data_IF_431363911000
#
_entry.id   IF_431363911000
#
_cell.length_a   1.000
_cell.length_b   1.000
_cell.length_c   1.000
_cell.angle_alpha   90.00
_cell.angle_beta   90.00
_cell.angle_gamma   90.00
#
_symmetry.space_group_name_H-M   'P 1'
#
loop_
_entity.id
_entity.type
_entity.pdbx_description
1 polymer ?
#
# COMPACT_ATOMS: atom_id res chain seq x y z
N UNK A 1 23.00 -45.98 -8.86
CA UNK A 1 22.36 -45.19 -9.67
C UNK A 1 21.18 -45.36 -9.56
N UNK A 2 20.90 -44.17 -8.49
CA UNK A 2 19.59 -43.99 -7.94
C UNK A 2 19.40 -42.34 -7.98
N UNK A 3 17.92 -42.47 -8.77
CA UNK A 3 17.15 -40.78 -9.60
C UNK A 3 17.34 -40.05 -8.19
N UNK A 4 18.25 -38.76 -8.90
CA UNK A 4 18.34 -37.70 -7.79
C UNK A 4 18.10 -36.58 -8.75
N UNK A 5 16.62 -36.30 -8.77
CA UNK A 5 15.73 -35.13 -9.76
C UNK A 5 14.54 -35.27 -9.67
N UNK A 6 13.67 -35.10 -8.07
CA UNK A 6 12.42 -34.74 -7.74
C UNK A 6 12.35 -33.96 -6.56
N UNK A 7 13.76 -33.40 -5.74
CA UNK A 7 13.63 -32.25 -4.85
C UNK A 7 13.53 -30.13 -5.51
N UNK A 8 13.79 -30.11 -6.25
CA UNK A 8 13.68 -29.03 -7.08
C UNK A 8 12.63 -28.07 -7.39
N UNK A 9 11.91 -29.05 -7.67
CA UNK A 9 10.49 -28.32 -8.28
C UNK A 9 9.02 -28.19 -7.33
N UNK A 10 9.29 -28.06 -5.98
CA UNK A 10 8.20 -28.05 -5.41
C UNK A 10 8.15 -26.84 -4.27
N UNK A 11 8.36 -26.13 -4.39
CA UNK A 11 8.59 -25.04 -3.48
C UNK A 11 8.09 -23.44 -3.91
N UNK A 12 7.55 -23.29 -5.59
CA UNK A 12 7.72 -22.09 -6.00
C UNK A 12 5.80 -21.50 -5.38
N UNK A 13 4.94 -22.64 -4.81
CA UNK A 13 3.91 -21.93 -4.65
C UNK A 13 3.24 -22.06 -3.41
N UNK A 14 4.12 -20.76 -2.27
CA UNK A 14 3.49 -20.72 -1.46
C UNK A 14 3.59 -19.39 -0.34
N UNK A 15 4.28 -18.46 -0.96
CA UNK A 15 3.86 -17.41 -0.54
C UNK A 15 2.92 -15.58 -1.01
N UNK A 16 2.19 -15.19 -0.63
CA UNK A 16 1.39 -13.95 -0.73
C UNK A 16 1.68 -13.17 0.36
N UNK A 17 2.84 -12.07 -0.94
CA UNK A 17 2.76 -10.91 -0.48
C UNK A 17 1.96 -9.78 -0.15
N UNK A 18 1.01 -10.09 -0.62
CA UNK A 18 -0.58 -8.55 -0.46
C UNK A 18 0.04 -7.77 -0.52
N UNK A 19 0.69 -7.07 -1.18
CA UNK A 19 1.43 -5.72 -1.59
C UNK A 19 1.59 -5.61 -3.77
N UNK A 20 0.90 -3.91 -3.82
CA UNK A 20 1.47 -4.32 -5.28
C UNK A 20 2.55 -3.68 -5.36
N UNK A 21 3.37 -3.48 -4.60
CA UNK A 21 4.64 -3.38 -4.81
C UNK A 21 5.67 -4.47 -4.06
N UNK A 22 6.35 -5.40 -4.75
CA UNK A 22 6.82 -6.55 -4.30
C UNK A 22 8.76 -6.62 -4.48
N UNK A 23 9.31 -6.96 -3.64
CA UNK A 23 10.30 -7.26 -3.81
C UNK A 23 11.19 -8.76 -3.73
N UNK A 24 11.82 -9.17 -5.01
CA UNK A 24 11.59 -10.56 -5.03
C UNK A 24 13.58 -10.58 -5.04
N UNK A 25 14.25 -12.06 -4.93
CA UNK A 25 16.19 -12.30 -4.82
C UNK A 25 16.02 -12.32 -6.46
N UNK A 26 15.10 -12.60 -7.16
CA UNK A 26 15.85 -12.92 -8.46
C UNK A 26 14.67 -11.95 -9.64
N UNK A 27 14.54 -11.82 -10.73
CA UNK A 27 13.90 -11.78 -11.92
C UNK A 27 13.50 -12.79 -12.13
N UNK A 28 13.71 -13.78 -12.40
CA UNK A 28 13.00 -15.06 -12.92
C UNK A 28 12.08 -15.40 -11.73
N UNK A 29 11.84 -14.55 -10.46
CA UNK A 29 10.78 -15.12 -9.44
C UNK A 29 9.94 -14.18 -9.87
N UNK A 30 9.93 -13.06 -10.29
CA UNK A 30 9.30 -11.72 -10.69
C UNK A 30 8.53 -12.23 -12.08
N UNK A 31 9.06 -13.08 -13.17
CA UNK A 31 9.12 -13.30 -14.54
C UNK A 31 7.93 -14.53 -13.84
N UNK A 32 7.88 -15.24 -13.05
CA UNK A 32 7.05 -16.92 -13.01
C UNK A 32 5.65 -16.76 -12.98
N UNK A 33 4.93 -16.99 -14.15
CA UNK A 33 3.57 -16.58 -14.15
C UNK A 33 3.11 -18.41 -14.02
N UNK A 34 3.67 -19.05 -13.18
CA UNK A 34 2.50 -20.26 -12.36
C UNK A 34 2.28 -19.51 -11.30
N UNK A 35 2.90 -18.05 -10.35
CA UNK A 35 2.85 -17.81 -9.23
C UNK A 35 1.30 -16.88 -10.07
N UNK A 36 0.67 -17.04 -9.16
CA UNK A 36 -0.82 -16.48 -9.37
C UNK A 36 -0.33 -15.00 -9.26
N UNK A 37 0.39 -14.74 -8.24
CA UNK A 37 0.88 -12.91 -8.17
C UNK A 37 1.63 -12.43 -9.14
N UNK A 38 2.24 -13.30 -9.77
CA UNK A 38 3.33 -12.60 -11.15
C UNK A 38 2.38 -12.56 -12.49
N UNK A 39 0.91 -13.20 -12.75
CA UNK A 39 0.03 -12.70 -13.42
C UNK A 39 -0.96 -11.64 -13.06
N UNK A 40 -0.43 -10.59 -13.40
CA UNK A 40 -0.95 -9.24 -13.36
C UNK A 40 -1.63 -8.25 -14.50
N UNK A 41 -2.32 -7.38 -14.10
CA UNK A 41 -2.69 -6.29 -15.07
C UNK A 41 -1.66 -5.13 -14.75
N UNK A 42 -0.98 -4.48 -13.52
CA UNK A 42 0.00 -3.55 -13.25
C UNK A 42 0.78 -4.34 -12.57
N UNK A 43 2.09 -4.18 -12.96
CA UNK A 43 3.45 -4.05 -12.73
C UNK A 43 3.97 -4.74 -13.28
N UNK A 44 3.41 -4.34 -14.97
CA UNK A 44 4.32 -5.43 -15.97
C UNK A 44 5.06 -4.11 -16.78
N UNK A 45 6.18 -4.53 -17.42
CA UNK A 45 6.27 -3.29 -18.37
C UNK A 45 5.28 -1.97 -19.08
N UNK A 46 4.74 -2.88 -19.78
CA UNK A 46 3.32 -2.21 -20.24
C UNK A 46 2.61 -1.61 -19.75
N UNK A 47 2.79 -2.23 -18.36
CA UNK A 47 1.01 -1.76 -17.46
C UNK A 47 2.18 -1.13 -16.15
N UNK A 48 3.13 -0.47 -15.86
CA UNK A 48 3.54 -0.19 -14.52
C UNK A 48 2.95 -0.09 -13.33
N UNK A 49 2.94 -0.33 -12.38
CA UNK A 49 2.46 -0.10 -10.81
C UNK A 49 2.50 1.11 -10.61
N UNK A 50 1.11 2.24 -10.71
CA UNK A 50 1.47 3.73 -10.59
C UNK A 50 1.77 4.22 -9.04
N UNK A 51 2.61 4.93 -8.93
CA UNK A 51 3.03 5.55 -7.45
C UNK A 51 2.88 7.20 -8.04
N UNK A 52 2.71 7.91 -6.75
CA UNK A 52 2.65 9.32 -6.54
C UNK A 52 3.34 10.32 -6.56
N UNK A 53 4.36 10.95 -7.37
CA UNK A 53 5.29 11.63 -7.14
C UNK A 53 4.57 12.57 -5.89
N UNK A 54 5.88 12.84 -5.43
CA UNK A 54 5.76 14.20 -4.38
C UNK A 54 5.15 13.64 -3.11
N UNK A 55 5.10 12.06 -2.93
CA UNK A 55 4.58 11.27 -2.04
C UNK A 55 5.47 10.22 -1.19
N UNK A 56 5.27 10.36 -0.02
CA UNK A 56 5.97 9.13 0.81
C UNK A 56 4.97 7.97 0.40
N UNK A 57 5.84 6.81 0.22
CA UNK A 57 5.39 5.62 -0.13
C UNK A 57 6.24 4.48 0.67
N UNK A 58 5.76 3.80 1.40
CA UNK A 58 6.38 2.23 2.11
C UNK A 58 5.66 1.38 1.68
N UNK A 59 6.41 0.70 1.64
CA UNK A 59 6.45 -0.94 1.41
C UNK A 59 7.13 -2.18 2.45
N UNK A 60 6.18 -3.16 3.44
CA UNK A 60 6.63 -3.84 3.82
C UNK A 60 7.52 -4.87 3.33
N UNK A 61 8.48 -5.68 3.50
CA UNK A 61 9.28 -6.68 2.93
C UNK A 61 8.63 -8.06 3.92
N UNK A 62 8.31 -9.22 3.17
CA UNK A 62 7.98 -10.22 3.99
C UNK A 62 9.49 -11.05 4.82
N UNK A 63 9.34 -11.73 5.74
CA UNK A 63 9.86 -12.44 6.34
C UNK A 63 10.35 -14.40 5.17
N UNK A 64 10.79 -13.88 3.83
CA UNK A 64 10.84 -14.55 3.07
C UNK A 64 12.02 -14.25 2.37
N UNK A 65 12.89 -15.20 2.78
CA UNK A 65 14.08 -14.91 2.01
C UNK A 65 14.63 -13.18 2.00
N UNK A 66 14.68 -12.50 2.95
CA UNK A 66 14.90 -11.03 3.40
C UNK A 66 16.41 -10.78 4.05
N UNK A 67 16.70 -11.70 4.38
CA UNK A 67 18.17 -11.70 5.08
C UNK A 67 19.28 -10.51 3.92
N UNK A 68 19.78 -9.88 5.03
CA UNK A 68 20.72 -8.69 4.44
C UNK A 68 21.76 -8.93 5.11
N UNK A 69 23.26 -8.79 4.34
CA UNK A 69 24.44 -8.51 5.06
C UNK A 69 25.11 -7.84 5.93
N UNK A 70 24.62 -6.50 5.00
CA UNK A 70 24.72 -4.81 5.26
C UNK A 70 23.20 -4.02 5.53
N UNK A 71 23.45 -3.10 6.26
CA UNK A 71 22.36 -1.76 6.33
C UNK A 71 22.81 -0.78 5.76
N UNK A 72 24.00 -0.72 4.75
CA UNK A 72 24.27 0.03 3.98
C UNK A 72 23.67 -0.13 2.19
N UNK A 73 22.75 0.17 2.03
CA UNK A 73 21.78 -0.66 0.63
C UNK A 73 21.37 0.98 0.02
N UNK A 74 21.11 0.51 -0.77
CA UNK A 74 20.75 1.64 -2.23
C UNK A 74 19.33 1.51 -2.84
N UNK A 75 18.47 1.81 -2.98
CA UNK A 75 17.14 2.00 -4.32
C UNK A 75 17.71 2.36 -5.01
N UNK A 76 17.89 1.98 -6.64
CA UNK A 76 17.33 2.15 -7.80
C UNK A 76 16.19 2.30 -8.59
N UNK A 77 15.64 2.96 -9.51
CA UNK A 77 15.02 2.90 -10.46
C UNK A 77 15.24 3.25 -12.02
N UNK A 78 15.61 2.20 -12.99
CA UNK A 78 16.07 2.70 -13.79
C UNK A 78 17.43 3.78 -14.42
N UNK A 79 18.33 3.01 -13.31
CA UNK A 79 19.85 3.40 -13.27
C UNK A 79 19.85 5.00 -12.90
N UNK A 80 18.95 5.44 -12.19
CA UNK A 80 18.31 6.45 -11.25
C UNK A 80 18.48 6.02 -9.81
N UNK A 81 19.63 6.53 -8.44
CA UNK A 81 19.50 6.13 -7.37
C UNK A 81 18.35 7.32 -6.91
N UNK A 82 17.09 6.55 -6.04
CA UNK A 82 15.75 7.03 -5.37
C UNK A 82 16.40 7.36 -3.90
N UNK A 83 15.56 8.64 -3.58
CA UNK A 83 16.27 8.80 -2.29
C UNK A 83 14.72 7.30 -1.11
N UNK A 84 15.38 7.11 -0.52
CA UNK A 84 14.73 6.11 0.19
C UNK A 84 15.00 5.85 1.59
N UNK A 85 15.00 4.97 2.58
CA UNK A 85 15.38 4.47 3.95
C UNK A 85 15.09 2.60 4.23
N UNK A 86 15.22 2.41 4.72
CA UNK A 86 15.63 0.74 4.93
C UNK A 86 15.66 -0.07 6.22
N UNK A 87 14.37 -0.28 6.42
CA UNK A 87 14.13 -0.59 8.47
C UNK A 87 14.52 -2.28 7.92
N UNK A 88 15.57 -2.11 8.95
CA UNK A 88 16.63 -3.56 9.43
C UNK A 88 16.28 -4.07 10.35
N UNK A 89 15.49 -5.17 10.64
CA UNK A 89 15.66 -5.72 12.21
C UNK A 89 16.06 -7.22 11.94
N UNK A 90 17.24 -7.35 13.05
CA UNK A 90 18.14 -8.57 13.17
C UNK A 90 18.64 -9.42 11.70
N UNK A 91 19.14 -8.65 11.12
CA UNK A 91 19.87 -8.34 9.76
C UNK A 91 19.19 -8.94 8.96
N UNK A 92 17.22 -8.59 8.86
CA UNK A 92 16.59 -8.57 7.68
C UNK A 92 15.74 -7.81 7.30
N UNK A 93 16.15 -7.34 5.85
CA UNK A 93 15.06 -6.25 5.59
C UNK A 93 13.74 -6.19 5.56
N UNK A 94 12.67 -5.36 6.42
CA UNK A 94 11.53 -5.49 7.10
C UNK A 94 10.48 -4.37 6.19
N UNK A 95 11.19 -3.35 6.02
CA UNK A 95 10.27 -2.19 5.28
C UNK A 95 11.85 -1.37 4.23
N UNK A 96 10.95 -1.11 3.08
CA UNK A 96 11.59 0.30 2.58
C UNK A 96 10.59 1.51 2.10
N UNK A 97 11.11 2.66 2.84
CA UNK A 97 10.26 4.01 2.68
C UNK A 97 10.85 5.05 1.60
N UNK A 98 10.15 5.55 0.52
CA UNK A 98 11.09 5.99 -0.88
C UNK A 98 10.11 7.17 -1.16
N UNK A 99 10.91 8.34 -1.85
CA UNK A 99 10.06 9.20 -2.26
C UNK A 99 10.67 9.25 -3.73
N UNK A 100 10.07 9.75 -5.12
CA UNK A 100 10.45 10.60 -6.01
C UNK A 100 9.71 11.66 -6.61
N UNK A 101 10.97 12.68 -6.85
CA UNK A 101 10.21 13.97 -7.41
C UNK A 101 9.58 14.00 -8.52
N UNK A 102 10.63 13.18 -9.41
CA UNK A 102 10.47 13.09 -10.94
C UNK A 102 9.86 11.68 -11.15
N UNK A 103 9.20 11.91 -12.65
CA UNK A 103 8.07 10.61 -13.13
C UNK A 103 9.08 9.75 -13.85
N UNK A 104 10.03 8.70 -13.43
CA UNK A 104 10.40 7.93 -13.42
C UNK A 104 9.82 6.19 -13.50
N UNK A 105 10.41 5.38 -14.61
CA UNK A 105 9.62 4.08 -14.93
C UNK A 105 10.02 3.40 -14.18
N UNK A 106 10.23 1.84 -14.52
CA UNK A 106 11.17 0.66 -14.62
C UNK A 106 11.25 -0.38 -12.83
N UNK A 107 12.33 -1.00 -12.87
CA UNK A 107 12.11 -1.95 -11.73
C UNK A 107 12.95 -1.21 -10.60
N UNK A 108 12.22 -1.42 -9.07
CA UNK A 108 13.39 -1.25 -8.12
C UNK A 108 14.41 -2.09 -8.43
N UNK A 109 15.75 -1.85 -7.84
CA UNK A 109 16.71 -2.12 -7.67
C UNK A 109 17.29 -2.16 -6.34
N UNK A 110 17.13 -2.87 -5.09
CA UNK A 110 17.70 -2.82 -3.89
C UNK A 110 19.22 -3.65 -3.80
N UNK A 111 20.17 -2.74 -3.82
CA UNK A 111 21.76 -2.69 -4.30
C UNK A 111 22.38 -2.69 -2.74
N UNK A 112 23.73 -3.37 -2.95
CA UNK A 112 24.62 -3.45 -1.31
C UNK A 112 25.31 -1.99 -2.32
N UNK A 113 26.68 -1.92 -0.88
CA UNK A 113 27.41 -0.97 -1.28
C UNK A 113 28.12 -1.38 -2.60
N UNK A 114 28.70 -2.31 -2.76
CA UNK A 114 29.37 -2.98 -4.08
C UNK A 114 29.08 -2.57 -5.56
N UNK A 115 27.59 -2.82 -5.35
CA UNK A 115 26.94 -2.26 -6.35
C UNK A 115 25.81 -3.52 -6.89
N UNK A 116 25.87 -4.85 -6.19
CA UNK A 116 25.59 -6.06 -6.28
C UNK A 116 23.91 -5.57 -6.60
N UNK A 117 22.57 -6.15 -7.28
CA UNK A 117 21.44 -5.93 -6.95
C UNK A 117 20.90 -7.26 -6.12
N UNK A 118 20.55 -7.11 -4.49
CA UNK A 118 20.08 -8.21 -3.81
C UNK A 118 18.75 -8.27 -4.21
N UNK A 119 17.67 -7.32 -4.56
CA UNK A 119 16.39 -7.54 -4.83
C UNK A 119 15.56 -7.15 -5.79
N UNK A 120 14.73 -7.35 -6.60
CA UNK A 120 14.23 -6.53 -7.87
C UNK A 120 12.67 -6.15 -7.40
N UNK A 121 12.41 -5.61 -7.93
CA UNK A 121 10.55 -5.19 -7.80
C UNK A 121 9.71 -5.52 -9.32
N UNK A 122 8.64 -5.79 -9.08
CA UNK A 122 8.32 -5.39 -10.49
C UNK A 122 7.79 -3.84 -10.52
N UNK A 123 7.51 -3.90 -11.87
CA UNK A 123 7.61 -2.77 -13.00
C UNK A 123 6.76 -1.65 -12.28
N UNK A 124 7.34 -0.47 -11.96
CA UNK A 124 6.50 0.54 -11.16
C UNK A 124 6.68 1.91 -12.09
N UNK A 125 5.69 2.86 -11.70
CA UNK A 125 5.68 3.99 -12.66
C UNK A 125 5.39 5.68 -11.46
N UNK A 126 6.02 6.39 -11.27
CA UNK A 126 6.02 7.71 -10.88
C UNK A 126 5.62 7.97 -11.77
N UNK A 127 4.24 9.13 -11.36
CA UNK A 127 3.38 10.23 -11.75
C UNK A 127 2.43 10.97 -11.08
N UNK A 128 2.36 12.02 -11.63
CA UNK A 128 1.27 13.42 -10.62
C UNK A 128 -0.29 12.74 -11.58
N UNK A 129 -0.68 11.78 -10.50
CA UNK A 129 -2.14 11.06 -10.91
C UNK A 129 -3.23 12.60 -10.93
N UNK A 130 -3.29 13.76 -11.04
CA UNK A 130 -3.93 14.65 -10.89
C UNK A 130 -4.57 14.77 -12.08
N UNK A 131 -5.95 14.51 -12.54
CA UNK A 131 -6.70 14.87 -13.84
C UNK A 131 -7.60 16.24 -13.70
N UNK A 132 -7.85 16.85 -14.07
CA UNK A 132 -8.41 18.10 -14.58
C UNK A 132 -9.33 18.91 -13.74
N UNK A 133 -9.99 17.91 -12.71
CA UNK A 133 -10.96 18.11 -12.05
C UNK A 133 -10.04 18.14 -10.56
N UNK A 134 -8.72 17.63 -10.95
CA UNK A 134 -8.07 17.96 -9.34
C UNK A 134 -8.19 16.52 -8.82
N UNK A 135 -8.92 15.33 -9.17
CA UNK A 135 -8.35 14.69 -8.27
C UNK A 135 -7.46 13.45 -8.70
N UNK A 136 -7.28 12.91 -7.71
CA UNK A 136 -5.51 12.63 -7.80
C UNK A 136 -6.09 10.59 -7.27
N UNK A 137 -5.04 9.71 -7.29
CA UNK A 137 -5.18 8.31 -6.90
C UNK A 137 -5.51 8.52 -5.52
N UNK A 138 -6.05 7.37 -4.98
CA UNK A 138 -6.80 7.36 -3.77
C UNK A 138 -5.37 6.76 -2.97
N UNK A 139 -5.12 7.67 -1.68
CA UNK A 139 -3.97 7.35 -0.74
C UNK A 139 -4.45 6.03 0.43
N UNK A 140 -3.72 5.27 0.48
CA UNK A 140 -4.06 4.15 1.39
C UNK A 140 -2.58 4.22 2.53
N UNK A 141 -3.00 4.46 3.92
CA UNK A 141 -2.30 4.01 4.58
C UNK A 141 -2.76 2.80 5.49
N UNK A 142 -2.19 1.90 6.35
CA UNK A 142 -2.75 1.00 6.74
C UNK A 142 -1.43 0.31 7.46
N UNK A 143 -2.13 0.27 8.75
CA UNK A 143 -0.73 -0.79 9.88
C UNK A 143 -1.18 -2.20 9.74
N UNK A 144 -0.36 -2.74 9.77
CA UNK A 144 -0.45 -4.46 9.57
C UNK A 144 -0.83 -4.88 10.38
N UNK A 145 -1.69 -5.55 11.06
CA UNK A 145 -2.14 -6.21 12.30
C UNK A 145 -1.96 -8.03 12.18
N UNK A 146 -1.60 -8.19 11.09
CA UNK A 146 -1.81 -9.98 10.66
C UNK A 146 -0.26 -10.79 11.13
N UNK A 147 0.15 -11.18 12.30
CA UNK A 147 0.75 -12.26 13.08
C UNK A 147 0.76 -13.38 11.68
N UNK A 148 0.60 -13.40 10.54
CA UNK A 148 0.74 -14.58 10.00
C UNK A 148 2.46 -15.43 9.84
N UNK A 149 3.19 -15.01 10.50
CA UNK A 149 4.72 -15.06 10.11
C UNK A 149 5.49 -14.49 8.87
N UNK A 150 4.44 -14.01 8.55
CA UNK A 150 4.96 -12.89 6.88
C UNK A 150 5.46 -11.75 6.84
N UNK A 151 5.29 -10.98 8.17
CA UNK A 151 5.84 -9.67 8.23
C UNK A 151 6.30 -9.65 9.93
N UNK A 152 7.16 -8.66 10.20
CA UNK A 152 7.73 -8.39 11.32
C UNK A 152 6.25 -7.88 11.99
N UNK A 153 5.65 -8.05 13.35
CA UNK A 153 4.81 -7.21 13.99
C UNK A 153 4.87 -7.22 15.16
N UNK A 154 4.12 -6.45 15.51
CA UNK A 154 3.99 -5.25 16.87
C UNK A 154 5.24 -5.00 17.76
N UNK A 155 5.12 -3.31 17.75
CA UNK A 155 6.07 -2.55 19.14
C UNK A 155 7.18 -1.92 18.37
N UNK A 156 7.72 -2.28 16.60
CA UNK A 156 9.17 -1.54 16.49
C UNK A 156 8.62 -0.28 15.20
N UNK A 157 7.19 0.43 14.96
CA UNK A 157 7.22 1.37 13.93
C UNK A 157 7.27 0.68 12.81
N UNK A 158 7.84 -0.30 12.24
CA UNK A 158 8.06 -0.59 11.10
C UNK A 158 6.87 -1.37 10.34
N UNK A 159 5.58 -1.15 10.53
CA UNK A 159 4.47 -2.15 10.56
C UNK A 159 3.10 -1.45 9.57
N UNK A 160 3.53 0.29 9.19
CA UNK A 160 2.79 0.56 8.30
C UNK A 160 3.20 0.56 6.46
N UNK A 161 1.92 0.26 5.81
CA UNK A 161 2.24 0.69 4.43
C UNK A 161 1.15 1.39 3.98
N UNK A 162 2.36 2.51 3.48
CA UNK A 162 1.61 3.65 2.81
C UNK A 162 2.05 3.87 1.52
N UNK A 163 0.73 4.13 0.45
CA UNK A 163 0.65 4.17 -1.11
C UNK A 163 -0.50 4.47 -1.43
N UNK A 164 -0.59 4.65 -2.93
CA UNK A 164 -1.33 5.16 -3.91
C UNK A 164 -1.97 3.96 -4.75
N UNK A 165 -3.26 4.02 -4.39
CA UNK A 165 -4.40 2.68 -5.52
C UNK A 165 -4.43 3.43 -7.01
N UNK A 166 -4.39 3.01 -8.05
CA UNK A 166 -5.14 3.54 -8.75
C UNK A 166 -6.71 3.48 -8.96
N UNK A 167 -7.41 4.85 -9.33
CA UNK A 167 -8.31 5.16 -8.70
C UNK A 167 -8.99 6.48 -8.50
N UNK A 168 -9.54 7.68 -8.47
CA UNK A 168 -9.47 8.65 -8.23
C UNK A 168 -10.40 8.75 -6.67
N UNK A 169 -9.94 9.82 -6.18
CA UNK A 169 -10.68 9.89 -4.84
C UNK A 169 -12.59 10.33 -4.66
N UNK A 170 -13.03 9.38 -4.90
CA UNK A 170 -14.35 9.70 -5.70
C UNK A 170 -15.57 9.57 -4.26
N UNK A 171 -15.08 9.12 -3.26
CA UNK A 171 -15.63 9.23 -1.83
C UNK A 171 -17.42 9.53 -1.40
N UNK A 172 -17.77 8.71 -2.58
CA UNK A 172 -19.23 9.31 -2.58
C UNK A 172 -20.22 8.95 -1.63
N UNK A 173 -20.73 9.99 -0.68
CA UNK A 173 -21.57 9.91 0.30
C UNK A 173 -22.51 8.87 0.34
N UNK A 174 -23.05 7.85 0.75
CA UNK A 174 -23.99 7.04 0.78
C UNK A 174 -24.81 6.46 2.15
N UNK A 175 -25.99 6.75 1.72
CA UNK A 175 -26.79 7.40 3.32
C UNK A 175 -28.03 5.54 3.15
N UNK A 176 -27.38 4.68 4.38
CA UNK A 176 -28.03 3.71 4.50
C UNK A 176 -29.04 3.67 5.17
N UNK A 177 -30.26 4.18 5.41
CA UNK A 177 -31.68 4.27 6.42
C UNK A 177 -32.28 3.10 6.15
N UNK A 178 -32.48 2.38 7.32
CA UNK A 178 -33.55 1.55 7.72
C UNK A 178 -34.54 2.22 8.67
N UNK A 179 -36.05 2.15 8.27
CA UNK A 179 -36.96 2.98 9.04
C UNK A 179 -38.21 1.38 8.80
N UNK A 180 -37.98 1.32 10.78
CA UNK A 180 -38.90 0.58 11.05
C UNK A 180 -40.36 1.55 11.06
N UNK A 181 -41.45 1.14 10.75
CA UNK A 181 -42.61 1.64 10.77
C UNK A 181 -43.91 0.83 11.36
N UNK A 182 -45.19 1.00 11.98
CA UNK A 182 -46.11 0.38 12.32
C UNK A 182 -47.32 0.90 12.15
N UNK A 183 -48.15 0.04 11.55
CA UNK A 183 -49.66 0.63 11.40
C UNK A 183 -50.25 0.99 12.93
N UNK A 184 -50.85 2.04 13.13
CA UNK A 184 -51.66 2.59 14.54
C UNK A 184 -52.90 2.22 13.86
N UNK A 185 -53.98 2.28 14.30
CA UNK A 185 -55.41 1.51 13.80
C UNK A 185 -56.80 2.37 13.62
N UNK A 186 -57.39 1.63 12.92
CA UNK A 186 -57.97 2.18 12.07
C UNK A 186 -58.66 3.79 10.86
N UNK A 187 -57.27 3.91 11.44
CA UNK A 187 -56.93 5.29 10.53
C UNK A 187 -55.72 4.99 9.63
N UNK A 188 -55.59 5.73 8.19
CA UNK A 188 -54.53 5.34 7.63
C UNK A 188 -53.35 6.29 8.19
N UNK A 189 -52.60 5.95 9.52
CA UNK A 189 -51.50 6.60 9.98
C UNK A 189 -50.40 5.61 10.28
N UNK A 190 -48.98 5.81 9.26
CA UNK A 190 -47.95 5.28 9.56
C UNK A 190 -47.19 6.26 10.81
N UNK A 191 -46.65 5.06 11.79
CA UNK A 191 -45.93 5.88 12.80
C UNK A 191 -44.46 5.38 12.67
N UNK A 192 -43.61 5.91 12.09
CA UNK A 192 -42.41 5.93 12.30
C UNK A 192 -41.88 5.46 13.69
N UNK A 193 -41.26 3.62 13.85
CA UNK A 193 -41.39 3.66 15.56
C UNK A 193 -39.53 3.64 15.86
N UNK A 194 -38.42 3.50 14.92
CA UNK A 194 -37.19 3.64 14.77
C UNK A 194 -36.52 3.80 13.47
N UNK A 195 -35.60 4.61 13.42
CA UNK A 195 -34.83 5.23 11.95
C UNK A 195 -33.78 5.21 12.46
N UNK A 196 -32.61 4.26 11.78
CA UNK A 196 -31.45 4.41 12.15
C UNK A 196 -30.80 4.29 10.58
N UNK A 197 -30.00 5.45 10.59
CA UNK A 197 -28.97 6.23 9.71
C UNK A 197 -27.80 5.88 9.98
N UNK A 198 -27.24 5.28 8.55
CA UNK A 198 -25.61 4.51 8.44
C UNK A 198 -25.17 5.52 7.38
N UNK A 199 -23.96 6.42 7.65
CA UNK A 199 -23.13 7.09 6.67
C UNK A 199 -21.95 6.30 6.44
N UNK A 200 -22.42 6.01 4.60
CA UNK A 200 -21.59 5.04 4.21
C UNK A 200 -20.75 5.71 3.13
N UNK A 201 -19.03 5.86 2.52
CA UNK A 201 -18.33 5.90 1.72
C UNK A 201 -18.09 4.96 0.57
N UNK A 202 -18.14 5.07 -0.35
CA UNK A 202 -18.17 4.18 -1.70
C UNK A 202 -16.94 4.92 -2.41
N UNK A 203 -16.15 3.86 -2.39
CA UNK A 203 -14.39 4.20 -3.65
C UNK A 203 -14.63 2.99 -4.89
N UNK A 204 -14.47 3.80 -5.71
CA UNK A 204 -13.86 2.97 -6.63
C UNK A 204 -12.39 2.81 -7.42
N UNK A 205 -11.73 1.61 -7.23
CA UNK A 205 -10.72 1.43 -7.26
C UNK A 205 -10.43 0.82 -8.84
N UNK A 206 -9.21 1.33 -9.92
CA UNK A 206 -9.34 0.94 -10.81
C UNK A 206 -8.21 -0.26 -10.78
N UNK A 207 -8.62 -1.39 -11.38
CA UNK A 207 -8.01 -3.19 -10.91
C UNK A 207 -7.73 -3.88 -12.23
N UNK A 208 -8.27 -3.54 -13.52
CA UNK A 208 -8.37 -4.20 -14.64
C UNK A 208 -7.92 -5.59 -14.43
N UNK A 209 -8.87 -6.43 -13.90
CA UNK A 209 -8.69 -8.09 -13.28
C UNK A 209 -6.89 -8.74 -12.40
N UNK A 210 -6.69 -7.08 -11.94
CA UNK A 210 -5.35 -7.19 -11.19
C UNK A 210 -5.70 -7.61 -9.80
N UNK A 211 -5.23 -9.35 -9.57
CA UNK A 211 -5.63 -9.88 -8.58
C UNK A 211 -4.37 -9.40 -7.19
N UNK A 212 -3.52 -8.58 -7.54
CA UNK A 212 -2.80 -7.99 -6.13
C UNK A 212 -3.26 -6.66 -6.06
N UNK A 213 -3.65 -6.03 -6.59
CA UNK A 213 -4.42 -4.48 -6.10
C UNK A 213 -6.12 -5.23 -5.22
N UNK A 214 -6.44 -6.03 -6.17
CA UNK A 214 -7.78 -6.77 -4.95
C UNK A 214 -7.76 -7.30 -4.01
N UNK A 215 -6.51 -7.91 -3.70
CA UNK A 215 -5.70 -8.83 -2.68
C UNK A 215 -5.22 -7.82 -1.43
N UNK A 216 -4.24 -6.49 -2.22
CA UNK A 216 -4.01 -5.67 -0.97
C UNK A 216 -5.34 -4.69 -0.45
N UNK A 217 -5.97 -4.52 -1.02
CA UNK A 217 -7.70 -3.71 -0.58
C UNK A 217 -8.03 -5.20 0.45
N UNK A 218 -8.57 -5.92 -0.12
CA UNK A 218 -9.38 -6.77 0.57
C UNK A 218 -8.66 -7.04 1.80
N UNK A 219 -7.72 -7.13 2.17
CA UNK A 219 -6.58 -7.85 3.34
C UNK A 219 -6.94 -6.87 4.50
N UNK A 220 -5.84 -5.85 3.92
CA UNK A 220 -5.57 -4.33 4.76
C UNK A 220 -6.66 -3.89 5.04
N UNK A 221 -7.87 -3.96 4.16
CA UNK A 221 -9.26 -2.87 4.46
C UNK A 221 -9.97 -3.59 5.58
N UNK A 222 -9.22 -4.56 6.09
CA UNK A 222 -9.79 -5.24 7.94
C UNK A 222 -8.98 -4.97 8.99
N UNK A 223 -7.78 -4.30 8.75
CA UNK A 223 -6.88 -3.21 9.22
C UNK A 223 -7.77 -2.54 10.71
N UNK A 224 -7.62 -2.43 11.71
CA UNK A 224 -7.83 -1.20 12.91
C UNK A 224 -7.56 -0.19 12.62
N UNK A 225 -6.01 -0.22 12.25
CA UNK A 225 -5.76 1.10 11.12
C UNK A 225 -6.08 1.20 9.72
N UNK A 226 -6.76 1.65 9.22
CA UNK A 226 -6.73 1.25 7.88
C UNK A 226 -7.60 3.07 7.30
N UNK A 227 -6.70 3.66 6.51
CA UNK A 227 -7.15 5.09 6.20
C UNK A 227 -7.16 5.57 5.01
N UNK A 228 -8.09 5.85 4.02
CA UNK A 228 -8.42 6.49 2.95
C UNK A 228 -8.20 8.03 2.93
N UNK A 229 -7.18 8.51 2.19
CA UNK A 229 -7.19 9.81 1.96
C UNK A 229 -6.99 10.52 3.58
N UNK A 230 -6.26 9.95 4.20
CA UNK A 230 -5.69 10.46 5.83
C UNK A 230 -7.10 10.14 6.28
N UNK A 231 -8.02 9.62 6.13
CA UNK A 231 -9.18 9.46 7.54
C UNK A 231 -9.28 8.08 7.71
N UNK A 232 -9.70 7.62 8.75
CA UNK A 232 -9.73 6.11 9.46
C UNK A 232 -11.14 6.14 8.45
N UNK A 233 -10.96 4.87 8.36
CA UNK A 233 -11.78 3.71 7.46
C UNK A 233 -12.15 2.41 8.12
N UNK A 234 -13.54 1.94 8.32
CA UNK A 234 -13.79 0.66 8.62
C UNK A 234 -14.97 -0.07 7.57
N UNK A 235 -14.07 -1.13 6.65
CA UNK A 235 -14.99 -1.68 5.56
C UNK A 235 -16.43 -2.30 6.12
N UNK A 236 -17.47 -2.20 5.53
CA UNK A 236 -18.68 -2.80 6.01
C UNK A 236 -19.07 -3.89 4.49
N UNK A 237 -18.76 -4.10 3.73
CA UNK A 237 -18.91 -4.84 2.49
C UNK A 237 -18.12 -5.67 1.97
N UNK A 238 -18.20 -7.18 1.45
CA UNK A 238 -17.26 -7.71 0.62
C UNK A 238 -16.56 -6.17 -0.57
N UNK A 239 -15.98 -6.57 -0.95
CA UNK A 239 -15.37 -6.07 -2.58
C UNK A 239 -16.58 -6.49 -3.64
N UNK A 240 -17.12 -5.74 -4.28
CA UNK A 240 -18.43 -6.31 -5.43
C UNK A 240 -16.88 -5.93 -6.13
N UNK A 241 -17.10 -6.84 -7.57
CA UNK A 241 -16.48 -7.32 -8.60
C UNK A 241 -16.96 -8.34 -9.39
N UNK A 242 -17.35 -7.88 -10.58
CA UNK A 242 -17.79 -9.00 -11.54
C UNK A 242 -16.45 -9.64 -12.19
N UNK A 243 -16.37 -10.85 -12.62
CA UNK A 243 -15.26 -11.99 -13.23
C UNK A 243 -14.81 -10.97 -14.45
N UNK A 244 -13.44 -10.48 -14.33
CA UNK A 244 -12.63 -9.30 -15.32
C UNK A 244 -13.58 -8.17 -15.21
N UNK A 245 -13.93 -7.05 -14.09
CA UNK A 245 -14.29 -6.76 -14.14
C UNK A 245 -13.01 -5.28 -14.03
N UNK A 246 -12.59 -4.52 -14.91
CA UNK A 246 -11.75 -2.82 -15.05
C UNK A 246 -11.74 -2.40 -13.50
N UNK A 247 -12.82 -2.26 -12.57
CA UNK A 247 -12.84 -1.36 -11.57
C UNK A 247 -13.50 -2.25 -10.20
N UNK A 248 -12.96 -1.58 -8.87
CA UNK A 248 -13.52 -2.69 -8.01
C UNK A 248 -14.38 -1.79 -7.00
N UNK A 249 -15.60 -2.01 -6.68
CA UNK A 249 -16.39 -1.15 -5.47
C UNK A 249 -16.07 -1.84 -4.14
N UNK A 250 -15.87 -0.64 -3.56
CA UNK A 250 -15.66 -1.17 -1.91
C UNK A 250 -16.68 -0.04 -0.84
N UNK A 251 -17.30 -0.27 -0.16
CA UNK A 251 -18.69 0.71 0.77
C UNK A 251 -17.46 0.27 2.11
N UNK A 252 -17.15 1.87 3.10
CA UNK A 252 -16.72 2.37 4.28
C UNK A 252 -17.31 2.74 5.13
N UNK A 253 -17.11 2.40 6.35
CA UNK A 253 -17.90 4.06 7.12
C UNK A 253 -17.06 4.82 8.06
N UNK A 254 -16.80 6.07 8.23
CA UNK A 254 -16.19 6.71 9.26
C UNK A 254 -15.68 6.25 10.49
N UNK A 255 -14.58 6.31 10.98
CA UNK A 255 -14.14 5.63 12.24
C UNK A 255 -14.49 7.29 12.99
N UNK A 256 -15.00 7.43 13.86
CA UNK A 256 -15.82 8.71 14.60
C UNK A 256 -14.69 8.68 16.46
N UNK A 257 -14.41 9.08 16.67
CA UNK A 257 -13.65 9.39 17.99
C UNK A 257 -14.96 9.68 19.10
N UNK A 258 -14.62 9.62 20.61
CA UNK A 258 -15.74 9.73 21.29
C UNK A 258 -16.49 11.10 21.17
N UNK A 259 -16.42 12.09 20.57
CA UNK A 259 -16.65 13.41 20.13
C UNK A 259 -17.71 13.06 19.32
N UNK A 260 -17.78 12.07 18.33
CA UNK A 260 -18.09 12.07 17.10
C UNK A 260 -17.54 13.10 15.71
N UNK A 261 -16.51 13.12 16.10
CA UNK A 261 -15.34 13.68 14.84
C UNK A 261 -14.88 12.43 14.32
N UNK A 262 -14.66 12.41 13.23
CA UNK A 262 -13.46 11.95 11.91
C UNK A 262 -12.34 11.66 12.83
N UNK A 263 -12.00 10.45 12.90
CA UNK A 263 -10.43 10.30 13.08
C UNK A 263 -9.26 10.79 11.97
N UNK A 264 -8.40 11.28 11.85
CA UNK A 264 -7.56 11.61 10.85
C UNK A 264 -6.14 11.02 11.36
N UNK A 265 -5.40 10.58 9.96
CA UNK A 265 -3.90 9.96 10.23
C UNK A 265 -3.05 11.03 10.60
N UNK A 266 -2.03 10.74 11.35
CA UNK A 266 -0.74 11.46 11.10
C UNK A 266 0.08 11.22 10.98
N UNK A 267 0.40 11.22 9.72
CA UNK A 267 1.85 11.02 8.71
C UNK A 267 2.84 11.14 9.52
N UNK A 268 3.07 12.31 10.11
CA UNK A 268 4.38 13.05 10.57
C UNK A 268 4.58 11.18 11.82
N UNK A 269 4.30 11.05 12.26
CA UNK A 269 3.75 9.66 13.21
C UNK A 269 4.86 8.66 12.52
N UNK A 270 3.83 8.33 11.24
CA UNK A 270 4.47 7.08 10.70
C UNK A 270 5.83 7.01 10.01
N UNK A 271 6.11 8.41 9.56
CA UNK A 271 7.03 8.70 9.12
C UNK A 271 8.43 9.55 10.29
N UNK A 272 8.22 9.58 11.60
CA UNK A 272 9.33 9.86 12.47
C UNK A 272 10.50 9.27 12.49
N UNK A 273 10.50 8.23 11.94
CA UNK A 273 12.05 7.35 11.82
C UNK A 273 12.73 7.13 10.51
N UNK A 274 11.85 7.74 9.55
CA UNK A 274 12.88 7.99 8.28
C UNK A 274 13.06 9.76 8.37
N UNK A 275 12.35 10.21 8.33
CA UNK A 275 12.62 11.94 8.78
C UNK A 275 13.17 12.41 9.73
N UNK A 276 14.61 12.63 9.59
CA UNK A 276 15.88 13.22 10.31
C UNK A 276 16.15 14.79 10.10
N UNK A 277 15.91 15.35 11.21
CA UNK A 277 15.73 16.87 11.35
C UNK A 277 17.66 17.13 11.51
N UNK A 278 17.97 18.27 11.02
CA UNK A 278 19.30 18.93 11.52
C UNK A 278 19.03 19.96 11.57
N UNK A 279 19.91 20.90 12.71
CA UNK A 279 20.53 21.97 12.58
C UNK A 279 21.08 22.49 11.47
N UNK A 280 19.87 23.21 10.62
CA UNK A 280 19.63 24.47 9.48
C UNK A 280 19.76 25.52 10.55
N UNK A 281 20.12 26.65 9.85
CA UNK A 281 20.07 27.96 10.40
C UNK A 281 18.70 28.92 10.55
N UNK A 282 18.50 28.47 11.23
CA UNK A 282 17.09 28.61 11.88
C UNK A 282 15.39 28.83 10.70
N UNK A 283 15.78 27.73 9.77
CA UNK A 283 14.76 26.90 8.88
C UNK A 283 14.84 25.31 9.29
N UNK A 284 13.84 25.17 9.32
CA UNK A 284 13.29 23.94 9.91
C UNK A 284 13.78 23.06 8.27
N UNK A 285 14.91 22.43 7.90
CA UNK A 285 14.93 21.81 6.52
C UNK A 285 14.70 20.51 7.28
N UNK A 286 13.90 19.81 6.77
CA UNK A 286 13.54 18.05 6.43
C UNK A 286 14.88 17.38 5.52
N UNK A 287 16.15 17.35 5.88
CA UNK A 287 16.65 16.68 5.13
C UNK A 287 16.58 14.78 5.16
N UNK A 288 16.43 14.32 3.72
CA UNK A 288 16.92 13.13 3.78
C UNK A 288 17.81 12.62 3.83
N UNK A 289 18.21 11.33 4.22
CA UNK A 289 19.40 10.48 4.45
C UNK A 289 19.67 10.05 2.68
N UNK A 290 20.74 11.10 2.37
CA UNK A 290 21.82 10.77 1.00
C UNK A 290 22.59 10.00 1.79
N UNK A 291 23.06 9.05 1.23
CA UNK A 291 24.66 8.71 1.36
C UNK A 291 25.03 8.41 0.31
N UNK A 292 25.65 10.23 0.23
CA UNK A 292 26.21 10.98 -1.08
C UNK A 292 26.63 12.52 -1.14
N UNK A 293 27.74 12.25 -1.63
CA UNK A 293 28.05 13.82 -0.96
C UNK A 293 27.74 15.01 -1.80
N UNK A 294 26.28 14.91 -2.63
CA UNK A 294 25.90 15.84 -3.17
C UNK A 294 24.30 16.28 -2.53
N UNK A 295 24.39 17.64 -1.55
CA UNK A 295 23.24 18.05 -1.09
C UNK A 295 22.11 18.65 -1.70
N UNK A 296 20.67 18.03 -2.08
CA UNK A 296 20.18 18.35 -2.82
C UNK A 296 19.99 20.19 -2.47
N UNK A 297 20.12 21.03 -3.89
CA UNK A 297 19.62 22.49 -3.28
C UNK A 297 18.34 22.22 -3.30
N UNK A 298 17.76 23.11 -2.91
CA UNK A 298 16.15 23.68 -2.89
C UNK A 298 16.48 25.01 -3.88
#
# INVERSE_FOLDING_TARGET
>A
MHISFVHNVLFMQRFWYHSPVRFYKTLEELEDMTNPQNTQYFGHVNNPYPLEVNSYHRFLIPNYQNEVESEDLQLWLDEIQVPCEFGILDGKLVRVTFVSFEEIQGHFEIKNELGETLFYSNCVRFLDSTDDEGRKHIRIATKHNYNRGLFTFLGDNHDWMVTSLPGYCFGQFDIDEDVKSAKAGKLSSTVINDAWLEENVKYEFAIYGDNNILSFITVHSTNNEFYIDGTKRTRKEKPEYEEFSPTLTMKFSNQKDEKGMNIFLDEEKIFEDVMKQVLGNELKTIIYTFKGLDAIKV
#
